data_IF_032373672152
#
_entry.id   IF_032373672152
#
_cell.length_a   1.000
_cell.length_b   1.000
_cell.length_c   1.000
_cell.angle_alpha   90.00
_cell.angle_beta   90.00
_cell.angle_gamma   90.00
#
_symmetry.space_group_name_H-M   'P 1'
#
loop_
_entity.id
_entity.type
_entity.pdbx_description
1 polymer ?
#
# COMPACT_ATOMS: atom_id res chain seq x y z
N UNK A 1 34.20 -11.97 4.60
CA UNK A 1 33.10 -10.83 4.83
C UNK A 1 32.18 -11.02 4.99
N UNK A 2 31.14 -11.69 5.43
CA UNK A 2 29.54 -11.68 4.86
C UNK A 2 28.73 -10.32 5.08
N UNK A 3 28.20 -10.07 3.99
CA UNK A 3 27.77 -8.89 3.93
C UNK A 3 26.55 -8.95 3.80
N UNK A 4 26.07 -9.21 5.40
CA UNK A 4 24.29 -8.40 5.81
C UNK A 4 23.88 -7.63 4.58
N UNK A 5 23.54 -7.29 3.68
CA UNK A 5 22.55 -6.15 2.77
C UNK A 5 21.15 -6.61 3.40
N UNK A 6 21.41 -5.56 4.97
CA UNK A 6 20.10 -5.65 6.15
C UNK A 6 19.03 -4.69 5.11
N UNK A 7 17.70 -5.06 5.07
CA UNK A 7 16.83 -3.82 4.81
C UNK A 7 17.19 -2.49 5.27
N UNK A 8 16.17 -2.13 3.59
CA UNK A 8 17.00 -0.25 4.14
C UNK A 8 15.39 0.42 3.55
N UNK A 9 14.71 -0.21 2.73
CA UNK A 9 13.47 0.22 2.86
C UNK A 9 12.29 -0.27 2.87
N UNK A 10 11.23 -0.20 4.22
CA UNK A 10 9.98 -0.77 4.66
C UNK A 10 9.06 0.07 3.52
N UNK A 11 8.15 -0.73 2.85
CA UNK A 11 7.51 0.03 2.72
C UNK A 11 5.97 -0.97 2.45
N UNK A 12 4.59 -0.74 1.87
CA UNK A 12 3.43 -1.83 2.24
C UNK A 12 3.24 -2.12 0.64
N UNK A 13 2.61 -3.00 1.07
CA UNK A 13 1.84 -4.00 -0.74
C UNK A 13 0.84 -2.87 -0.87
N UNK A 14 0.82 -3.04 -2.53
CA UNK A 14 -0.76 -2.09 -3.08
C UNK A 14 -1.29 -2.91 -3.33
N UNK A 15 -2.39 -2.44 -2.52
CA UNK A 15 -4.31 -2.89 -2.37
C UNK A 15 -4.76 -2.82 -4.28
N UNK A 16 -4.35 -1.68 -5.07
CA UNK A 16 -5.31 -1.65 -6.42
C UNK A 16 -4.43 -2.02 -7.44
N UNK A 17 -5.06 -3.28 -8.35
CA UNK A 17 -4.69 -4.21 -8.94
C UNK A 17 -4.33 -3.22 -10.46
N UNK A 18 -4.99 -1.98 -10.26
CA UNK A 18 -4.58 -1.30 -11.64
C UNK A 18 -2.97 -0.86 -11.48
N UNK A 19 -2.50 -0.72 -10.56
CA UNK A 19 -0.83 -0.70 -10.47
C UNK A 19 0.16 -1.87 -11.23
N UNK A 20 -0.43 -3.01 -11.38
CA UNK A 20 0.14 -3.71 -12.13
C UNK A 20 0.43 -3.09 -13.61
N UNK A 21 -1.10 -2.75 -14.34
CA UNK A 21 -0.81 -2.03 -15.98
C UNK A 21 0.14 -1.01 -15.90
N UNK A 22 0.56 -0.15 -14.42
CA UNK A 22 1.26 0.73 -14.60
C UNK A 22 2.67 0.32 -15.09
N UNK A 23 3.16 -0.92 -14.16
CA UNK A 23 4.81 -1.43 -13.75
C UNK A 23 4.94 -1.88 -15.25
N UNK A 24 3.84 -2.81 -15.81
CA UNK A 24 3.81 -3.59 -17.13
C UNK A 24 4.35 -2.72 -18.26
N UNK A 25 4.19 -1.17 -18.26
CA UNK A 25 4.50 -0.49 -19.58
C UNK A 25 6.27 -0.27 -18.80
N UNK A 26 6.23 -0.16 -17.72
CA UNK A 26 7.78 0.31 -17.51
C UNK A 26 8.60 -1.17 -17.38
N UNK A 27 8.40 -1.91 -17.30
CA UNK A 27 9.08 -3.80 -17.09
C UNK A 27 7.75 -4.64 -17.33
N UNK A 28 8.83 -5.53 -18.71
CA UNK A 28 7.24 -5.86 -19.33
C UNK A 28 7.14 -7.10 -18.63
N UNK A 29 8.71 -7.69 -18.04
CA UNK A 29 7.99 -9.07 -16.75
C UNK A 29 7.36 -8.56 -15.41
N UNK A 30 7.10 -7.70 -15.18
CA UNK A 30 6.03 -7.11 -14.17
C UNK A 30 5.05 -8.58 -14.04
N UNK A 31 5.06 -8.37 -12.56
CA UNK A 31 3.86 -9.46 -11.78
C UNK A 31 3.42 -8.84 -10.93
N UNK A 32 1.55 -8.60 -10.76
CA UNK A 32 1.56 -8.48 -9.16
C UNK A 32 1.75 -6.84 -8.96
N UNK A 33 0.73 -6.07 -7.61
CA UNK A 33 0.36 -4.66 -7.96
C UNK A 33 1.42 -4.04 -7.48
N UNK A 34 2.89 -4.51 -6.90
CA UNK A 34 3.73 -3.52 -6.17
C UNK A 34 3.71 -3.33 -4.94
N UNK A 35 4.03 -2.15 -4.65
CA UNK A 35 3.80 -1.57 -3.24
C UNK A 35 3.60 -0.10 -3.37
N UNK A 36 2.50 0.48 -2.26
CA UNK A 36 2.11 1.75 -1.85
C UNK A 36 2.85 2.44 -1.35
N UNK A 37 3.43 3.52 -1.59
CA UNK A 37 4.71 4.79 -0.86
C UNK A 37 3.65 5.68 0.03
N UNK A 38 2.46 5.25 0.65
CA UNK A 38 2.11 6.05 1.42
C UNK A 38 2.70 6.05 2.85
N UNK A 39 3.24 5.06 3.09
CA UNK A 39 3.89 4.58 4.37
C UNK A 39 5.34 3.98 3.80
N UNK A 40 6.55 4.86 4.51
CA UNK A 40 7.74 4.37 3.89
C UNK A 40 8.67 4.37 5.75
N UNK A 41 9.86 2.92 5.52
CA UNK A 41 10.45 3.17 6.79
C UNK A 41 11.88 3.00 5.84
N UNK A 42 12.64 4.79 6.14
CA UNK A 42 13.55 4.63 5.35
C UNK A 42 14.67 4.55 6.20
N UNK A 43 15.55 3.74 6.03
CA UNK A 43 17.33 3.68 7.17
C UNK A 43 18.19 4.58 6.63
N UNK A 44 18.21 5.49 6.59
CA UNK A 44 18.91 6.85 6.07
C UNK A 44 20.23 6.51 5.67
N UNK A 45 20.73 6.03 7.12
CA UNK A 45 22.38 5.38 7.08
C UNK A 45 22.74 4.45 6.07
N UNK A 46 21.82 3.57 5.83
CA UNK A 46 22.29 2.21 5.14
C UNK A 46 22.49 2.86 2.85
N UNK A 47 20.93 3.69 3.23
CA UNK A 47 20.77 3.65 1.80
C UNK A 47 21.75 4.82 1.35
N UNK A 48 22.61 5.60 2.49
CA UNK A 48 23.60 6.59 2.06
C UNK A 48 24.95 5.94 2.16
N UNK A 49 25.03 4.36 2.49
CA UNK A 49 26.29 3.75 1.90
C UNK A 49 26.01 2.80 0.62
N UNK A 50 24.92 3.27 0.49
CA UNK A 50 24.68 2.63 -1.04
C UNK A 50 25.05 4.06 -2.16
N UNK A 51 24.97 3.67 -3.22
CA UNK A 51 25.26 4.74 -4.63
C UNK A 51 23.61 5.14 -4.60
N UNK A 52 23.22 5.80 -3.92
CA UNK A 52 21.59 5.82 -3.81
C UNK A 52 20.99 6.93 -4.90
N UNK A 53 21.83 7.79 -4.94
CA UNK A 53 21.37 9.15 -5.43
C UNK A 53 21.42 8.66 -7.41
N UNK A 54 22.88 7.68 -7.47
CA UNK A 54 23.18 7.37 -8.95
C UNK A 54 21.82 6.69 -9.43
N UNK A 55 21.47 5.38 -8.58
CA UNK A 55 20.56 4.33 -8.66
C UNK A 55 19.41 5.21 -8.60
N UNK A 56 19.04 6.12 -8.04
CA UNK A 56 17.36 6.53 -8.06
C UNK A 56 17.37 7.54 -9.53
N UNK A 57 18.87 8.08 -9.81
CA UNK A 57 18.73 9.23 -10.92
C UNK A 57 18.82 7.92 -12.36
N UNK A 58 19.48 6.96 -12.44
CA UNK A 58 19.27 6.23 -13.60
C UNK A 58 18.30 5.29 -13.79
N UNK A 59 17.87 5.00 -12.66
CA UNK A 59 16.45 4.16 -12.72
C UNK A 59 15.13 5.27 -13.54
N UNK A 60 14.81 6.56 -12.94
CA UNK A 60 14.25 7.61 -13.21
C UNK A 60 14.36 7.88 -14.64
N UNK A 61 16.13 7.97 -15.19
CA UNK A 61 15.91 8.02 -16.52
C UNK A 61 15.40 7.30 -17.47
N UNK A 62 15.87 5.90 -17.26
CA UNK A 62 15.62 4.77 -17.80
C UNK A 62 14.09 4.91 -17.97
N UNK A 63 12.95 5.17 -16.77
CA UNK A 63 11.56 5.01 -16.64
C UNK A 63 10.81 5.98 -17.43
N UNK A 64 11.33 6.97 -17.79
CA UNK A 64 10.92 8.79 -18.62
C UNK A 64 11.38 8.31 -19.99
N UNK A 65 12.79 7.65 -20.12
CA UNK A 65 12.76 7.23 -21.79
C UNK A 65 11.98 6.62 -22.35
N UNK A 66 11.47 5.34 -20.79
CA UNK A 66 10.18 4.12 -21.63
C UNK A 66 8.88 4.59 -21.90
N UNK A 67 8.45 5.64 -20.95
CA UNK A 67 7.29 6.22 -21.16
C UNK A 67 7.09 7.71 -21.21
N UNK A 68 7.95 8.43 -21.18
CA UNK A 68 7.66 10.06 -21.38
C UNK A 68 7.93 10.70 -19.81
N UNK A 69 6.49 9.87 -19.52
CA UNK A 69 6.10 10.59 -17.93
C UNK A 69 6.02 9.03 -16.91
N UNK A 70 6.04 9.15 -15.29
CA UNK A 70 5.49 8.50 -14.45
C UNK A 70 4.39 8.57 -14.14
N UNK A 71 3.15 8.07 -14.04
CA UNK A 71 2.26 7.72 -14.08
C UNK A 71 1.66 8.06 -12.57
N UNK A 72 2.91 7.06 -11.30
CA UNK A 72 2.46 7.54 -10.20
C UNK A 72 3.67 8.52 -9.48
N UNK A 73 4.03 9.11 -10.25
CA UNK A 73 5.34 10.19 -9.81
C UNK A 73 6.61 9.06 -9.07
N UNK A 74 7.15 9.49 -7.59
CA UNK A 74 7.96 8.27 -6.86
C UNK A 74 7.75 7.33 -6.75
N UNK A 75 6.21 6.34 -6.74
CA UNK A 75 5.97 5.23 -6.43
C UNK A 75 6.78 4.57 -7.61
N UNK A 76 6.29 5.06 -8.75
CA UNK A 76 6.64 3.72 -10.30
C UNK A 76 8.56 3.75 -9.69
N UNK A 77 8.93 5.10 -9.41
CA UNK A 77 10.72 4.44 -9.92
C UNK A 77 10.79 3.31 -8.37
N UNK A 78 10.47 3.80 -6.95
CA UNK A 78 10.81 2.87 -5.88
C UNK A 78 10.54 1.46 -6.28
N UNK A 79 9.13 1.28 -7.15
CA UNK A 79 8.77 -0.12 -7.30
C UNK A 79 10.05 -1.20 -8.17
N UNK A 80 10.59 0.26 -9.62
CA UNK A 80 11.58 -0.52 -10.14
C UNK A 80 12.55 -0.77 -9.45
N UNK A 81 13.23 0.04 -8.14
CA UNK A 81 14.51 -0.29 -7.85
C UNK A 81 14.10 -1.21 -6.85
N UNK A 82 12.55 -1.49 -6.45
CA UNK A 82 12.35 -2.76 -5.65
C UNK A 82 12.32 -3.72 -6.15
N UNK A 83 11.75 -4.00 -7.13
CA UNK A 83 12.17 -4.89 -8.23
C UNK A 83 13.48 -5.63 -8.60
N UNK A 84 14.11 -4.37 -8.76
CA UNK A 84 15.75 -4.90 -9.45
C UNK A 84 16.42 -5.26 -8.00
N UNK A 85 16.52 -4.64 -6.97
CA UNK A 85 17.12 -4.60 -5.48
C UNK A 85 16.30 -5.35 -4.34
N UNK A 86 15.84 -6.28 -4.54
CA UNK A 86 14.73 -7.21 -3.69
C UNK A 86 15.80 -7.51 -2.44
N UNK A 87 16.69 -7.57 -2.14
CA UNK A 87 17.56 -7.69 -0.81
C UNK A 87 17.53 -6.48 0.10
N UNK A 88 17.02 -4.93 -0.57
CA UNK A 88 16.67 -3.79 0.50
C UNK A 88 15.31 -3.81 0.77
N UNK A 89 14.26 -4.40 0.43
CA UNK A 89 12.65 -4.24 0.55
C UNK A 89 12.96 -4.99 1.95
N UNK A 90 11.78 -4.01 2.94
CA UNK A 90 11.54 -4.77 4.17
C UNK A 90 9.77 -4.47 3.50
N UNK A 91 9.03 -5.48 3.65
CA UNK A 91 7.78 -5.31 3.65
C UNK A 91 7.10 -5.47 5.01
N UNK A 92 6.25 -4.37 5.37
CA UNK A 92 5.97 -3.70 6.19
C UNK A 92 4.34 -4.68 6.38
N UNK A 93 3.75 -4.78 7.25
CA UNK A 93 2.63 -5.36 7.72
C UNK A 93 1.72 -4.46 7.07
N UNK A 94 0.49 -5.42 6.81
CA UNK A 94 -0.41 -4.20 5.50
C UNK A 94 -1.45 -3.06 6.54
N UNK A 95 -1.34 -3.47 7.68
CA UNK A 95 -2.18 -3.08 8.43
C UNK A 95 -1.41 -2.06 8.87
N UNK A 96 -0.42 -1.25 8.94
CA UNK A 96 0.02 -0.07 8.87
C UNK A 96 0.38 0.70 7.97
N UNK A 97 -0.54 0.18 6.23
CA UNK A 97 -0.65 0.98 5.27
C UNK A 97 -2.17 0.56 4.57
N UNK A 98 -3.43 0.68 5.60
CA UNK A 98 -4.68 0.33 4.55
C UNK A 98 -5.07 1.13 3.65
N UNK A 99 -5.21 0.85 1.89
CA UNK A 99 -5.46 1.70 1.23
C UNK A 99 -7.04 1.83 1.07
N UNK A 100 -7.50 2.98 1.19
CA UNK A 100 -8.57 3.60 0.84
C UNK A 100 -8.63 4.35 -0.34
N UNK A 101 -8.73 3.34 -1.23
CA UNK A 101 -8.79 4.07 -2.73
C UNK A 101 -9.57 3.23 -3.73
N UNK A 102 -10.58 3.99 -4.79
CA UNK A 102 -11.65 2.82 -5.57
C UNK A 102 -10.54 1.76 -6.00
N UNK A 103 -10.93 0.79 -6.15
CA UNK A 103 -10.26 -0.45 -6.78
C UNK A 103 -9.23 -1.03 -6.27
N UNK A 104 -9.35 -0.52 -5.00
CA UNK A 104 -8.50 -1.67 -3.65
C UNK A 104 -8.93 -3.03 -3.36
N UNK A 105 -8.23 -4.11 -3.60
CA UNK A 105 -8.44 -5.42 -3.45
C UNK A 105 -8.03 -5.46 -1.55
N UNK A 106 -9.90 -5.62 -1.14
CA UNK A 106 -9.27 -5.80 0.55
C UNK A 106 -8.90 -7.59 0.77
N UNK A 107 -8.53 -8.33 -0.25
CA UNK A 107 -8.23 -9.26 0.25
C UNK A 107 -6.85 -9.70 0.60
N UNK A 108 -6.14 -7.99 -0.22
CA UNK A 108 -4.56 -7.82 0.36
C UNK A 108 -4.62 -7.23 1.52
N UNK A 109 -5.04 -6.88 2.43
CA UNK A 109 -5.23 -6.61 3.61
C UNK A 109 -6.61 -6.87 4.17
N UNK A 110 -6.85 -7.79 4.82
CA UNK A 110 -8.03 -8.54 5.68
C UNK A 110 -7.65 -8.28 6.73
N UNK A 111 -8.12 -6.71 7.55
CA UNK A 111 -8.54 -6.48 8.85
C UNK A 111 -9.84 -6.50 9.66
N UNK A 112 -9.99 -6.48 10.77
CA UNK A 112 -11.02 -6.20 10.99
C UNK A 112 -11.08 -4.79 11.35
N UNK A 113 -12.42 -4.02 11.51
CA UNK A 113 -12.88 -2.48 11.61
C UNK A 113 -13.45 -2.36 13.21
N UNK A 114 -13.99 -3.58 13.50
CA UNK A 114 -14.44 -3.79 14.80
C UNK A 114 -12.81 -3.53 15.70
N UNK A 115 -13.69 -3.31 17.12
CA UNK A 115 -12.74 -3.19 18.55
C UNK A 115 -12.91 -4.94 18.84
N UNK A 116 -11.23 -5.15 19.12
CA UNK A 116 -11.48 -6.66 19.97
C UNK A 116 -12.58 -6.62 21.12
N UNK A 117 -13.05 -5.91 21.68
CA UNK A 117 -13.82 -6.10 23.03
C UNK A 117 -15.01 -6.40 21.79
N UNK A 118 -15.76 -5.58 20.97
CA UNK A 118 -17.02 -5.85 19.86
C UNK A 118 -16.80 -7.41 19.29
N UNK A 119 -15.65 -7.67 18.83
CA UNK A 119 -15.67 -9.17 18.22
C UNK A 119 -16.08 -9.87 18.83
N UNK A 120 -15.19 -10.17 20.29
CA UNK A 120 -15.54 -10.85 21.94
C UNK A 120 -17.29 -10.79 22.31
N UNK A 121 -17.78 -9.67 22.16
CA UNK A 121 -19.12 -9.60 22.59
C UNK A 121 -20.06 -10.32 21.17
N UNK A 122 -19.39 -10.11 20.17
CA UNK A 122 -20.46 -11.08 19.28
C UNK A 122 -19.72 -12.31 18.54
N UNK A 123 -18.94 -12.96 19.38
CA UNK A 123 -18.62 -14.35 19.71
C UNK A 123 -17.62 -14.48 18.24
N UNK A 124 -17.59 -13.64 17.50
CA UNK A 124 -16.52 -13.42 15.92
C UNK A 124 -14.90 -14.00 16.33
N UNK A 125 -14.70 -15.02 15.80
CA UNK A 125 -13.46 -15.88 15.87
C UNK A 125 -12.17 -15.59 14.65
N UNK A 126 -12.83 -14.44 13.51
CA UNK A 126 -12.28 -14.12 12.58
C UNK A 126 -11.46 -12.79 12.70
N UNK A 127 -9.99 -12.51 11.80
CA UNK A 127 -9.43 -11.95 11.53
C UNK A 127 -9.03 -10.85 12.87
N UNK A 128 -7.63 -10.90 13.39
CA UNK A 128 -7.26 -10.43 14.62
C UNK A 128 -6.49 -9.21 14.45
N UNK A 129 -6.00 -9.22 13.12
CA UNK A 129 -5.16 -7.48 12.62
C UNK A 129 -6.28 -6.43 12.62
N UNK A 130 -6.10 -5.17 13.21
CA UNK A 130 -7.00 -4.04 13.20
C UNK A 130 -5.90 -2.95 12.57
N UNK A 131 -6.09 -2.41 11.87
CA UNK A 131 -5.94 -1.11 11.09
C UNK A 131 -5.00 -0.40 12.04
N UNK A 132 -3.64 -0.48 11.96
CA UNK A 132 -3.09 0.41 12.65
C UNK A 132 -3.06 1.92 11.73
N UNK A 133 -2.93 2.25 10.44
CA UNK A 133 -2.98 3.44 9.95
C UNK A 133 -3.72 3.09 8.36
N UNK A 134 -4.10 4.06 8.17
CA UNK A 134 -5.21 4.02 7.39
C UNK A 134 -5.48 5.62 6.74
N UNK A 135 -4.67 5.27 4.98
CA UNK A 135 -4.09 5.75 3.87
C UNK A 135 -5.60 6.25 2.87
N UNK A 136 -5.94 7.24 3.18
CA UNK A 136 -7.24 7.51 2.29
C UNK A 136 -6.58 8.43 0.91
N UNK A 137 -5.48 7.23 0.27
CA UNK A 137 -5.33 7.34 -1.40
C UNK A 137 -6.52 7.64 -2.21
N UNK A 138 -8.09 7.71 -1.92
CA UNK A 138 -9.06 8.55 -2.93
C UNK A 138 -8.31 9.54 -3.15
N UNK A 139 -9.07 10.64 -4.26
CA UNK A 139 -9.08 11.96 -4.53
C UNK A 139 -10.02 12.81 -3.81
N UNK A 140 -11.24 12.08 -3.40
CA UNK A 140 -12.35 13.10 -2.71
C UNK A 140 -12.21 12.28 -1.30
N UNK A 141 -11.46 13.09 -0.40
CA UNK A 141 -11.44 13.07 1.10
C UNK A 141 -12.79 12.94 2.22
N UNK A 142 -12.77 12.87 3.41
CA UNK A 142 -13.71 12.38 4.22
C UNK A 142 -14.31 13.43 4.70
N UNK A 143 -13.56 14.61 4.68
CA UNK A 143 -14.29 16.48 4.85
C UNK A 143 -14.73 16.91 3.77
N UNK A 144 -15.10 16.51 2.76
CA UNK A 144 -15.56 16.81 1.47
C UNK A 144 -17.32 16.08 1.41
N UNK A 145 -16.94 14.76 2.85
CA UNK A 145 -18.05 13.77 2.42
C UNK A 145 -19.51 14.57 3.97
N UNK A 146 -20.22 14.83 3.62
CA UNK A 146 -21.09 14.84 4.67
C UNK A 146 -21.62 13.45 5.18
N UNK A 147 -21.25 12.52 5.36
CA UNK A 147 -21.63 10.98 6.00
C UNK A 147 -22.24 11.31 7.54
N UNK A 148 -23.52 10.84 7.50
CA UNK A 148 -24.02 10.35 8.29
C UNK A 148 -23.80 9.03 8.93
N UNK A 149 -23.80 9.76 10.42
CA UNK A 149 -23.06 8.82 11.72
C UNK A 149 -24.08 7.36 11.27
N UNK A 150 -23.27 6.16 11.42
CA UNK A 150 -23.65 4.98 11.38
C UNK A 150 -23.74 4.61 12.59
N UNK A 151 -24.06 4.24 13.35
CA UNK A 151 -24.34 3.51 14.78
C UNK A 151 -23.91 1.56 14.68
N UNK A 152 -22.49 1.55 15.50
CA UNK A 152 -21.92 0.00 15.45
C UNK A 152 -22.83 -0.75 15.23
N UNK A 153 -23.89 -0.74 15.95
CA UNK A 153 -24.78 -2.20 16.09
C UNK A 153 -25.21 -2.11 14.77
N UNK A 154 -25.16 -1.68 13.76
CA UNK A 154 -25.58 -1.77 12.17
C UNK A 154 -24.82 -2.21 11.08
N UNK A 155 -23.49 -2.58 11.91
CA UNK A 155 -21.98 -2.89 11.15
C UNK A 155 -22.41 -4.57 11.25
N UNK A 156 -22.77 -5.02 10.26
CA UNK A 156 -22.67 -6.14 9.99
C UNK A 156 -21.57 -7.56 9.92
N UNK A 157 -21.45 -8.54 9.83
CA UNK A 157 -19.79 -9.42 9.69
C UNK A 157 -19.39 -9.69 8.17
N UNK A 158 -20.45 -8.74 7.08
CA UNK A 158 -20.11 -8.33 5.57
C UNK A 158 -19.38 -7.00 5.66
N UNK A 159 -19.67 -6.14 6.71
CA UNK A 159 -19.14 -4.40 6.74
C UNK A 159 -17.36 -4.92 7.56
N UNK A 160 -17.30 -6.09 8.72
CA UNK A 160 -16.21 -6.37 9.08
C UNK A 160 -14.68 -6.62 8.07
N UNK A 161 -15.63 -7.63 7.08
CA UNK A 161 -14.42 -8.00 6.37
C UNK A 161 -14.29 -7.48 4.91
N UNK A 162 -15.68 -7.12 4.14
CA UNK A 162 -16.17 -6.89 2.60
C UNK A 162 -17.19 -5.85 2.27
N UNK A 163 -17.79 -5.16 2.86
CA UNK A 163 -18.76 -4.41 2.06
C UNK A 163 -18.28 -3.06 2.30
N UNK A 164 -16.98 -2.38 1.55
CA UNK A 164 -16.68 -1.27 1.56
C UNK A 164 -17.17 -0.38 0.04
N UNK A 165 -17.79 -1.64 -0.55
CA UNK A 165 -18.72 -0.92 -1.89
C UNK A 165 -19.54 0.41 -1.98
N UNK A 166 -19.62 0.83 -0.48
CA UNK A 166 -20.80 1.95 -0.45
C UNK A 166 -19.98 3.41 -0.21
N UNK A 167 -19.30 3.03 0.36
CA UNK A 167 -17.94 3.82 0.90
C UNK A 167 -17.50 4.56 0.10
N UNK A 168 -16.61 3.77 -1.07
CA UNK A 168 -16.05 4.32 -2.02
C UNK A 168 -17.01 4.31 -3.73
N UNK A 169 -18.07 4.11 -3.50
CA UNK A 169 -18.98 4.93 -4.91
C UNK A 169 -19.88 5.93 -4.11
N UNK A 170 -19.49 6.44 -2.84
CA UNK A 170 -20.20 7.57 -2.26
C UNK A 170 -19.03 8.25 -2.41
N UNK A 171 -17.77 7.96 -2.43
CA UNK A 171 -17.00 9.30 -2.66
C UNK A 171 -16.28 9.43 -3.91
#
# INVERSE_FOLDING_TARGET
>A
MSLYFSKSIGIGLEQNPHFQEVMTKLESNWKGYGYNNGVLLLHLSKLRSTNWNNLWLSITIRAIKRQGYLITGEQDILNLILFEFKYILYEIPCEWNIQLSAGSDVQRCPVSWLTYAELKKRNYTTIVKQPKLIHINHHIKPDYIKAKYIPTEYIDQSDIILKRKLICNEI
#
